data_IF_036578336308
#
_entry.id   IF_036578336308
#
_cell.length_a   1.000
_cell.length_b   1.000
_cell.length_c   1.000
_cell.angle_alpha   90.00
_cell.angle_beta   90.00
_cell.angle_gamma   90.00
#
_symmetry.space_group_name_H-M   'P 1'
#
loop_
_entity.id
_entity.type
_entity.pdbx_description
1 polymer ?
#
# COMPACT_ATOMS: atom_id res chain seq x y z
N UNK A 1 13.28 0.29 -5.43
CA UNK A 1 12.84 1.64 -6.15
C UNK A 1 12.68 2.71 -5.63
N UNK A 2 11.60 2.57 -4.64
CA UNK A 2 10.70 3.79 -4.60
C UNK A 2 12.01 4.91 -3.77
N UNK A 3 12.30 4.27 -2.82
CA UNK A 3 13.64 4.89 -2.10
C UNK A 3 14.45 5.74 -3.61
N UNK A 4 14.79 4.93 -4.58
CA UNK A 4 15.72 5.77 -5.21
C UNK A 4 14.96 6.76 -5.97
N UNK A 5 13.80 6.85 -6.23
CA UNK A 5 12.58 7.56 -6.38
C UNK A 5 12.94 9.03 -5.51
N UNK A 6 12.86 8.94 -4.08
CA UNK A 6 12.67 9.88 -3.51
C UNK A 6 13.89 10.35 -3.08
N UNK A 7 14.80 10.01 -3.63
CA UNK A 7 16.34 10.42 -3.79
C UNK A 7 16.85 11.03 -4.63
N UNK A 8 16.73 10.93 -5.75
CA UNK A 8 17.27 10.77 -7.35
C UNK A 8 16.13 11.64 -8.37
N UNK A 9 15.00 11.31 -8.03
CA UNK A 9 13.76 11.87 -8.84
C UNK A 9 13.17 13.02 -8.47
N UNK A 10 12.86 13.68 -9.27
CA UNK A 10 12.20 15.05 -9.40
C UNK A 10 10.87 15.27 -9.14
N UNK A 11 10.17 13.46 -9.61
CA UNK A 11 9.08 12.94 -9.46
C UNK A 11 8.73 12.30 -8.19
N UNK A 12 6.97 12.19 -8.14
CA UNK A 12 6.65 11.56 -6.54
C UNK A 12 6.47 10.13 -6.80
N UNK A 13 6.18 10.14 -8.56
CA UNK A 13 5.27 8.41 -8.41
C UNK A 13 5.93 8.15 -9.91
N UNK A 14 6.78 7.01 -10.59
CA UNK A 14 6.87 6.55 -11.58
C UNK A 14 6.22 5.73 -12.16
N UNK A 15 5.68 4.88 -13.31
CA UNK A 15 5.24 3.71 -13.48
C UNK A 15 5.44 2.90 -14.63
N UNK A 16 4.83 1.59 -14.92
CA UNK A 16 4.99 1.18 -16.05
C UNK A 16 6.85 1.28 -16.37
N UNK A 17 6.92 0.76 -17.56
CA UNK A 17 8.13 1.38 -18.47
C UNK A 17 9.25 2.60 -17.56
N UNK A 18 8.91 3.28 -17.58
CA UNK A 18 9.23 4.59 -16.99
C UNK A 18 9.99 4.42 -15.46
N UNK A 19 9.44 3.81 -14.80
CA UNK A 19 9.58 2.95 -13.42
C UNK A 19 10.76 1.75 -13.58
N UNK A 20 10.65 1.04 -14.86
CA UNK A 20 11.55 0.26 -14.80
C UNK A 20 12.88 0.68 -15.67
N UNK A 21 12.90 1.84 -16.76
CA UNK A 21 14.07 2.30 -17.16
C UNK A 21 14.50 3.13 -15.99
N UNK A 22 14.05 4.06 -15.34
CA UNK A 22 14.64 4.96 -14.11
C UNK A 22 15.37 4.08 -13.05
N UNK A 23 14.78 2.75 -12.91
CA UNK A 23 15.37 1.50 -12.36
C UNK A 23 16.94 0.61 -12.82
N UNK A 24 16.63 0.56 -14.04
CA UNK A 24 17.79 0.10 -14.49
C UNK A 24 19.07 1.62 -14.50
N UNK A 25 18.72 2.70 -15.10
CA UNK A 25 19.54 3.50 -14.79
C UNK A 25 20.13 4.12 -13.98
N UNK A 26 19.80 3.48 -12.15
CA UNK A 26 20.38 3.79 -10.93
C UNK A 26 20.53 2.32 -11.19
N UNK A 27 20.48 1.75 -11.36
CA UNK A 27 21.98 0.64 -11.14
C UNK A 27 21.03 -0.82 -10.30
N UNK A 28 19.69 -0.70 -9.93
CA UNK A 28 18.87 -1.35 -9.22
C UNK A 28 18.45 -3.08 -9.45
N UNK A 29 18.87 -3.42 -8.31
CA UNK A 29 18.81 -4.88 -8.80
C UNK A 29 17.84 -5.53 -9.61
N UNK A 30 17.42 -6.75 -10.42
CA UNK A 30 16.64 -7.22 -10.98
C UNK A 30 16.61 -8.69 -10.93
N UNK A 31 15.58 -8.90 -10.73
CA UNK A 31 15.18 -10.43 -10.61
C UNK A 31 14.54 -11.39 -11.52
N UNK A 32 14.97 -12.61 -12.50
CA UNK A 32 13.87 -12.86 -13.47
C UNK A 32 12.77 -13.02 -13.03
N UNK A 33 12.08 -13.37 -13.79
CA UNK A 33 10.62 -13.62 -14.09
C UNK A 33 10.02 -14.88 -13.31
N UNK A 34 10.94 -15.84 -13.16
CA UNK A 34 10.91 -17.56 -12.56
C UNK A 34 11.46 -16.70 -11.22
N UNK A 35 12.13 -16.36 -11.06
CA UNK A 35 12.52 -15.96 -9.36
C UNK A 35 11.11 -15.73 -8.62
N UNK A 36 10.12 -14.70 -9.28
CA UNK A 36 8.60 -14.42 -8.78
C UNK A 36 7.53 -16.05 -8.95
N UNK A 37 8.13 -16.93 -9.47
CA UNK A 37 7.09 -17.90 -9.88
C UNK A 37 6.71 -18.68 -8.70
N UNK A 38 5.62 -18.87 -8.60
CA UNK A 38 4.95 -19.24 -7.61
C UNK A 38 3.72 -20.40 -8.00
N UNK A 39 4.03 -21.86 -7.86
CA UNK A 39 3.19 -22.86 -8.14
C UNK A 39 1.44 -22.86 -8.03
N UNK A 40 1.72 -22.50 -6.08
CA UNK A 40 0.33 -22.35 -5.62
C UNK A 40 -0.56 -20.99 -5.98
N UNK A 41 0.13 -19.75 -6.41
CA UNK A 41 -0.65 -18.75 -7.23
C UNK A 41 -0.64 -18.71 -8.70
N UNK A 42 0.08 -19.51 -9.46
CA UNK A 42 -0.55 -20.36 -10.33
C UNK A 42 -1.79 -21.07 -10.77
N UNK A 43 -1.81 -21.68 -9.49
CA UNK A 43 -3.17 -22.48 -9.56
C UNK A 43 -4.15 -21.80 -9.27
N UNK A 44 -3.70 -20.83 -8.00
CA UNK A 44 -5.28 -19.67 -8.04
C UNK A 44 -5.63 -18.75 -9.21
N UNK A 45 -4.32 -18.68 -10.08
CA UNK A 45 -4.90 -17.63 -11.23
C UNK A 45 -5.38 -18.31 -12.27
N UNK A 46 -5.31 -19.89 -12.51
CA UNK A 46 -6.15 -20.64 -12.96
C UNK A 46 -7.20 -20.90 -12.88
N UNK A 47 -7.35 -20.99 -11.40
CA UNK A 47 -8.90 -21.61 -10.84
C UNK A 47 -9.75 -19.86 -11.28
N UNK A 48 -9.21 -19.26 -10.73
CA UNK A 48 -9.89 -17.53 -10.95
C UNK A 48 -10.23 -17.15 -12.18
N UNK A 49 -9.27 -17.73 -13.35
CA UNK A 49 -9.34 -17.14 -14.60
C UNK A 49 -10.69 -18.53 -15.34
N UNK A 50 -10.87 -19.48 -14.83
CA UNK A 50 -12.15 -20.34 -15.15
C UNK A 50 -13.27 -19.86 -14.68
N UNK A 51 -13.59 -19.22 -13.05
CA UNK A 51 -14.28 -18.64 -12.84
C UNK A 51 -14.98 -17.44 -13.41
N UNK A 52 -14.34 -16.59 -14.03
CA UNK A 52 -13.87 -14.79 -14.42
C UNK A 52 -14.24 -14.10 -13.30
N UNK A 53 -13.07 -14.60 -12.02
CA UNK A 53 -13.22 -13.72 -10.84
C UNK A 53 -11.94 -13.34 -10.96
N UNK A 54 -11.74 -11.79 -9.99
CA UNK A 54 -10.84 -10.88 -9.61
C UNK A 54 -11.05 -11.60 -7.96
N UNK A 55 -9.73 -12.05 -7.41
CA UNK A 55 -9.60 -12.23 -6.12
C UNK A 55 -8.65 -11.36 -4.91
N UNK A 56 -9.15 -11.59 -3.60
CA UNK A 56 -8.42 -11.22 -2.77
C UNK A 56 -7.87 -12.58 -2.78
N UNK A 57 -6.56 -12.15 -2.23
CA UNK A 57 -5.49 -13.24 -1.70
C UNK A 57 -5.79 -13.71 -0.51
N UNK A 58 -6.51 -13.50 0.35
CA UNK A 58 -7.08 -13.13 2.03
C UNK A 58 -7.35 -14.77 2.57
N UNK A 59 -7.71 -15.50 1.57
CA UNK A 59 -8.61 -16.53 2.07
C UNK A 59 -7.46 -17.55 2.97
N UNK A 60 -5.99 -17.42 2.90
CA UNK A 60 -5.10 -18.51 2.82
C UNK A 60 -3.65 -17.61 3.18
N UNK A 61 -3.85 -16.53 2.82
CA UNK A 61 -1.99 -15.93 3.05
C UNK A 61 -2.08 -14.09 2.80
N UNK A 62 -1.07 -13.81 3.82
CA UNK A 62 -1.11 -12.17 3.29
C UNK A 62 -0.47 -12.00 2.00
N UNK A 63 -0.95 -10.77 1.16
CA UNK A 63 -0.06 -10.85 -0.13
C UNK A 63 0.45 -9.24 -0.09
N UNK A 64 0.06 -8.45 1.07
CA UNK A 64 0.85 -7.14 0.83
C UNK A 64 1.68 -7.10 2.49
N UNK A 65 3.09 -6.49 2.24
CA UNK A 65 3.68 -6.78 3.51
C UNK A 65 3.71 -5.08 3.82
N UNK A 66 4.04 -4.10 4.95
CA UNK A 66 4.29 -3.21 5.05
C UNK A 66 4.82 -2.39 6.71
N UNK A 67 5.43 -1.72 6.37
CA UNK A 67 6.07 -0.96 7.34
C UNK A 67 6.26 0.54 7.65
N UNK A 68 5.92 0.81 8.65
CA UNK A 68 5.87 2.35 9.56
C UNK A 68 6.98 2.39 10.35
N UNK A 69 7.74 3.95 10.09
CA UNK A 69 8.41 3.75 11.48
C UNK A 69 8.59 4.95 11.62
N UNK A 70 9.38 5.46 13.01
CA UNK A 70 9.55 6.64 13.59
C UNK A 70 10.64 6.85 14.27
N UNK A 71 11.42 7.77 13.77
CA UNK A 71 13.12 8.03 13.87
C UNK A 71 13.41 8.45 15.51
N UNK A 72 14.69 8.35 15.89
CA UNK A 72 14.65 9.36 17.09
C UNK A 72 14.87 10.86 16.58
N UNK A 73 14.68 11.44 15.61
CA UNK A 73 14.15 12.87 15.33
C UNK A 73 12.79 13.27 15.14
N UNK A 74 11.92 11.83 14.79
CA UNK A 74 10.67 12.34 15.11
C UNK A 74 10.06 12.41 13.76
N UNK A 75 11.07 11.50 12.68
CA UNK A 75 10.90 11.40 11.34
C UNK A 75 9.60 10.45 10.92
N UNK A 76 8.71 10.29 10.43
CA UNK A 76 7.71 9.55 10.21
C UNK A 76 7.55 8.67 8.85
N UNK A 77 8.31 7.58 8.64
CA UNK A 77 7.84 6.71 7.10
C UNK A 77 7.43 5.86 7.49
N UNK A 78 6.43 5.57 6.02
CA UNK A 78 5.53 4.37 5.18
C UNK A 78 6.01 3.87 4.02
N UNK A 79 6.06 2.71 4.34
CA UNK A 79 6.28 1.59 3.22
C UNK A 79 5.59 0.76 3.17
N UNK A 80 4.94 0.29 1.40
CA UNK A 80 4.06 -0.77 1.30
C UNK A 80 4.52 -1.42 0.47
N UNK A 81 4.63 -2.44 -0.30
CA UNK A 81 4.68 -3.43 -1.09
C UNK A 81 3.65 -4.77 -1.11
N UNK A 82 3.50 -5.25 -2.85
CA UNK A 82 2.33 -6.50 -2.95
C UNK A 82 2.94 -6.80 -4.38
N UNK A 83 2.16 -7.89 -4.42
CA UNK A 83 1.54 -8.36 -5.90
C UNK A 83 0.36 -8.10 -6.56
N UNK A 84 -0.23 -7.38 -5.60
CA UNK A 84 -1.75 -7.19 -6.15
C UNK A 84 -2.98 -8.22 -6.30
N UNK A 85 -4.20 -8.10 -7.06
CA UNK A 85 -4.88 -8.81 -6.92
C UNK A 85 -4.78 -9.60 -7.42
N UNK A 86 -4.92 -11.09 -7.91
CA UNK A 86 -5.06 -12.55 -8.66
C UNK A 86 -5.81 -12.05 -9.49
N UNK A 87 -6.14 -12.63 -11.14
CA UNK A 87 -6.17 -12.22 -12.06
C UNK A 87 -6.88 -10.63 -12.15
N UNK A 88 -5.86 -10.08 -11.47
CA UNK A 88 -6.72 -8.22 -12.04
C UNK A 88 -6.27 -8.08 -13.90
N UNK A 89 -7.14 -6.78 -14.24
CA UNK A 89 -7.20 -6.62 -15.19
C UNK A 89 -5.86 -5.67 -15.70
N UNK A 90 -5.32 -6.17 -16.66
CA UNK A 90 -3.73 -5.29 -17.23
C UNK A 90 -3.99 -4.37 -17.13
N UNK A 91 -2.56 -3.23 -16.27
CA UNK A 91 -2.35 -1.56 -16.01
C UNK A 91 -3.52 -1.65 -14.90
N UNK A 92 -3.99 -2.34 -14.01
CA UNK A 92 -4.35 -1.43 -12.52
C UNK A 92 -3.29 -1.59 -11.93
N UNK A 93 -3.63 -0.55 -11.02
CA UNK A 93 -3.01 -0.13 -9.83
C UNK A 93 -3.31 -0.43 -8.76
N UNK A 94 -2.76 -0.56 -7.69
CA UNK A 94 -3.19 -1.01 -6.23
C UNK A 94 -2.80 0.18 -5.13
N UNK A 95 -3.82 0.42 -4.42
CA UNK A 95 -3.66 1.20 -3.39
C UNK A 95 -2.02 1.33 -2.79
N UNK A 96 -1.86 0.26 -2.55
CA UNK A 96 0.00 0.06 -2.21
C UNK A 96 0.54 1.00 -2.83
N UNK A 97 0.50 1.50 -4.32
CA UNK A 97 1.93 2.34 -4.86
C UNK A 97 1.27 3.54 -4.88
N UNK A 98 0.25 3.76 -4.19
CA UNK A 98 -0.60 5.37 -4.45
C UNK A 98 -0.64 6.14 -2.84
N UNK A 99 0.77 7.08 -3.04
CA UNK A 99 1.16 8.10 -1.98
C UNK A 99 -0.48 8.62 -1.66
N UNK A 100 -0.84 8.31 -0.17
CA UNK A 100 -2.11 8.74 0.77
C UNK A 100 -3.33 7.84 0.56
N UNK A 101 -3.31 6.61 -0.67
CA UNK A 101 -4.33 5.33 -0.29
C UNK A 101 -3.88 4.41 0.25
N UNK A 102 -2.55 3.51 0.05
CA UNK A 102 -2.20 2.46 0.59
C UNK A 102 -1.19 2.56 1.69
N UNK A 103 -0.35 3.76 1.52
CA UNK A 103 0.83 4.59 2.89
C UNK A 103 0.80 5.83 2.50
N UNK A 104 1.22 6.46 3.41
CA UNK A 104 1.12 7.98 3.93
C UNK A 104 1.90 8.45 5.33
N UNK A 105 3.00 9.28 5.37
CA UNK A 105 3.63 9.56 6.09
C UNK A 105 3.60 11.23 6.06
N UNK A 106 3.05 11.55 7.59
CA UNK A 106 3.47 13.29 7.91
C UNK A 106 3.97 13.24 9.03
N UNK A 107 4.87 13.76 9.38
CA UNK A 107 5.43 13.77 10.81
C UNK A 107 4.80 14.74 11.78
N UNK A 108 3.69 15.48 11.28
CA UNK A 108 2.22 16.45 12.04
C UNK A 108 1.42 15.37 13.12
N UNK A 109 1.29 14.05 12.35
CA UNK A 109 0.32 13.26 12.67
C UNK A 109 0.77 12.15 12.69
N UNK A 110 1.11 11.02 11.09
CA UNK A 110 1.28 9.50 11.36
C UNK A 110 1.83 9.10 10.47
N UNK A 111 2.37 7.56 10.24
CA UNK A 111 2.82 6.75 9.33
C UNK A 111 1.59 5.68 9.08
N UNK A 112 1.03 5.38 8.05
CA UNK A 112 0.41 4.43 7.54
C UNK A 112 0.50 3.50 6.84
N UNK A 113 0.88 2.50 6.85
CA UNK A 113 0.07 1.17 5.62
C UNK A 113 -0.47 0.50 5.86
N UNK A 114 -1.59 0.44 4.79
CA UNK A 114 -2.89 -0.52 4.35
C UNK A 114 -2.76 -1.63 3.60
N UNK A 115 -3.84 -2.64 4.04
CA UNK A 115 -3.53 -3.14 2.70
C UNK A 115 -5.27 -3.84 3.05
N UNK A 116 -6.23 -4.47 1.80
CA UNK A 116 -7.31 -4.94 1.68
C UNK A 116 -7.88 -5.07 0.03
N UNK A 117 -8.92 -4.68 -0.28
CA UNK A 117 -9.85 -4.30 -1.00
C UNK A 117 -9.12 -2.77 -1.48
N UNK A 118 -8.13 -2.92 -2.53
CA UNK A 118 -7.39 -1.63 -2.59
C UNK A 118 -8.16 -0.73 -3.74
N UNK A 119 -8.96 -1.15 -4.42
CA UNK A 119 -9.96 0.10 -5.29
C UNK A 119 -10.77 1.13 -3.63
N UNK A 120 -10.98 0.50 -3.06
CA UNK A 120 -11.53 0.79 -1.76
C UNK A 120 -10.99 1.99 -0.76
N UNK A 121 -9.66 1.43 -0.85
CA UNK A 121 -8.92 2.13 -0.22
C UNK A 121 -7.97 3.41 -1.24
N UNK A 122 -8.16 3.16 -2.73
CA UNK A 122 -7.79 4.54 -3.24
C UNK A 122 -9.06 5.07 -3.48
N UNK A 123 -10.66 5.21 -3.75
CA UNK A 123 -11.63 5.80 -3.13
C UNK A 123 -11.65 6.15 -2.58
N UNK A 124 -11.10 5.95 -0.76
CA UNK A 124 -11.45 6.76 0.69
C UNK A 124 -10.23 7.33 0.72
N UNK A 125 -8.74 7.36 0.11
CA UNK A 125 -8.04 7.90 -0.11
C UNK A 125 -7.51 7.39 1.36
N UNK A 126 -7.23 6.31 1.82
CA UNK A 126 -8.05 6.44 3.32
C UNK A 126 -6.84 6.43 4.36
N UNK A 127 -4.96 6.07 4.07
CA UNK A 127 -4.04 6.42 4.29
C UNK A 127 -4.13 8.14 4.58
N UNK A 128 -4.31 8.59 3.89
CA UNK A 128 -4.24 10.45 3.94
C UNK A 128 -5.64 10.52 4.71
N UNK A 129 -6.82 10.05 4.63
CA UNK A 129 -8.22 10.46 5.91
C UNK A 129 -7.82 10.32 6.80
N UNK A 130 -6.84 9.44 7.47
CA UNK A 130 -6.36 9.05 8.80
C UNK A 130 -5.72 9.85 9.27
N UNK A 131 -4.56 10.40 8.38
CA UNK A 131 -3.88 11.78 8.74
C UNK A 131 -4.63 12.99 9.17
N UNK A 132 -5.43 13.19 8.21
CA UNK A 132 -6.62 14.53 7.83
C UNK A 132 -7.23 14.62 9.25
N UNK A 133 -7.91 13.35 9.55
CA UNK A 133 -8.95 12.97 10.69
C UNK A 133 -7.65 13.50 12.02
N UNK A 134 -6.85 12.81 12.37
CA UNK A 134 -5.70 13.48 13.29
C UNK A 134 -5.24 15.15 13.37
N UNK A 135 -4.93 15.27 12.13
CA UNK A 135 -4.68 16.89 12.53
C UNK A 135 -5.87 17.86 12.18
N UNK A 136 -7.11 17.39 11.68
CA UNK A 136 -8.20 18.82 11.56
C UNK A 136 -9.11 18.26 12.61
N UNK A 137 -9.13 17.20 12.94
CA UNK A 137 -10.02 16.58 13.86
C UNK A 137 -9.65 17.00 15.71
N UNK A 138 -8.28 16.42 15.37
CA UNK A 138 -7.40 16.35 17.04
C UNK A 138 -7.98 15.03 17.51
N UNK A 139 -8.61 14.01 16.47
CA UNK A 139 -8.47 12.93 17.42
C UNK A 139 -7.41 11.98 17.88
N UNK A 140 -7.46 11.52 18.19
CA UNK A 140 -6.26 10.11 18.84
C UNK A 140 -5.81 9.30 17.08
N UNK A 141 -4.81 8.72 17.45
CA UNK A 141 -4.67 7.39 16.35
C UNK A 141 -5.51 6.39 16.21
N UNK A 142 -6.01 5.71 17.40
CA UNK A 142 -6.70 4.56 17.43
C UNK A 142 -8.41 5.13 17.25
N UNK A 143 -8.55 6.59 17.51
CA UNK A 143 -9.81 6.71 17.04
C UNK A 143 -9.72 6.81 15.43
N UNK A 144 -9.02 7.41 15.11
CA UNK A 144 -9.01 7.75 13.50
C UNK A 144 -9.04 6.92 12.76
N UNK A 145 -8.23 5.49 13.33
CA UNK A 145 -8.12 4.57 12.26
C UNK A 145 -9.37 3.66 12.34
N UNK A 146 -10.03 3.60 13.66
CA UNK A 146 -11.88 3.02 13.87
C UNK A 146 -12.25 3.70 12.82
N UNK A 147 -12.49 5.36 12.46
CA UNK A 147 -13.32 5.89 11.74
C UNK A 147 -12.98 5.66 10.36
N UNK A 148 -11.69 5.50 10.12
CA UNK A 148 -10.99 5.14 8.36
C UNK A 148 -11.48 3.48 8.41
N UNK A 149 -11.34 2.76 8.94
CA UNK A 149 -11.93 1.20 8.45
C UNK A 149 -13.37 0.82 8.93
N UNK A 150 -14.20 1.90 9.73
CA UNK A 150 -15.44 1.99 9.23
C UNK A 150 -16.33 2.62 8.02
N UNK A 151 -15.31 3.22 7.36
CA UNK A 151 -16.09 4.30 6.11
C UNK A 151 -15.26 2.88 5.12
N UNK A 152 -14.04 2.50 5.36
CA UNK A 152 -13.86 1.41 4.47
C UNK A 152 -14.88 -0.10 4.26
N UNK A 153 -15.54 -0.35 5.36
CA UNK A 153 -16.33 -1.28 5.18
C UNK A 153 -17.95 -1.11 4.77
N UNK A 154 -18.12 0.38 5.56
CA UNK A 154 -19.31 0.75 4.98
C UNK A 154 -19.33 0.92 3.16
N UNK A 155 -18.05 1.10 2.81
CA UNK A 155 -17.86 1.44 1.45
C UNK A 155 -17.95 0.10 0.63
N UNK A 156 -18.18 -1.28 1.31
CA UNK A 156 -18.36 -2.28 0.96
C UNK A 156 -16.85 -3.12 0.87
N UNK A 157 -15.62 -2.30 0.97
CA UNK A 157 -14.44 -3.03 1.29
C UNK A 157 -14.16 -3.87 2.81
N UNK A 158 -13.20 -4.44 2.66
CA UNK A 158 -12.40 -5.59 3.30
C UNK A 158 -10.64 -5.20 3.73
N UNK A 159 -10.35 -4.72 4.57
CA UNK A 159 -8.68 -4.96 4.76
C UNK A 159 -8.63 -4.41 6.37
N UNK A 160 -7.11 -3.82 6.61
CA UNK A 160 -6.27 -3.52 7.91
C UNK A 160 -5.44 -2.19 7.33
N UNK A 161 -4.86 -1.88 8.44
CA UNK A 161 -3.68 -0.89 8.56
C UNK A 161 -2.70 -0.85 9.70
N UNK A 162 -1.79 -0.61 9.65
CA UNK A 162 -0.91 -0.47 10.54
C UNK A 162 -0.69 1.04 10.65
N UNK A 163 -0.14 1.74 11.78
CA UNK A 163 0.20 3.06 12.09
C UNK A 163 1.04 3.32 13.31
N UNK A 164 1.44 4.12 12.96
CA UNK A 164 2.63 5.21 14.34
C UNK A 164 2.29 6.22 14.29
N UNK A 165 2.00 6.64 15.30
CA UNK A 165 1.53 8.46 15.24
C UNK A 165 3.34 8.85 15.48
N UNK A 166 2.85 10.61 15.24
CA UNK A 166 4.38 11.47 15.75
C UNK A 166 4.54 11.54 17.49
N UNK A 167 3.95 10.75 18.32
CA UNK A 167 4.44 10.34 19.73
C UNK A 167 4.91 9.21 19.74
N UNK A 168 4.63 8.52 18.76
CA UNK A 168 5.19 6.64 19.11
C UNK A 168 3.97 6.03 19.84
N UNK A 169 3.17 6.21 19.38
CA UNK A 169 1.57 5.36 19.86
C UNK A 169 1.09 4.36 18.26
N UNK A 170 1.24 3.20 19.00
CA UNK A 170 0.91 2.38 17.69
C UNK A 170 -0.14 1.88 17.58
#
# INVERSE_FOLDING_TARGET
AAKAVMEKCDHVLLCAEGAQGFSKENKLDFEPDEYFFSPKRWDQLVSARQKGQVTLDHSESIGTVGAVALDSKGDLAAGTSTGGLTNRVWGRCSDSSLIGSGNYANNKTCAVSCTGTGDTFIRGVSAYDLSAIIEYKNLSLDESSKIVLEKLRDAGGNGGLISISAKGEI
#
